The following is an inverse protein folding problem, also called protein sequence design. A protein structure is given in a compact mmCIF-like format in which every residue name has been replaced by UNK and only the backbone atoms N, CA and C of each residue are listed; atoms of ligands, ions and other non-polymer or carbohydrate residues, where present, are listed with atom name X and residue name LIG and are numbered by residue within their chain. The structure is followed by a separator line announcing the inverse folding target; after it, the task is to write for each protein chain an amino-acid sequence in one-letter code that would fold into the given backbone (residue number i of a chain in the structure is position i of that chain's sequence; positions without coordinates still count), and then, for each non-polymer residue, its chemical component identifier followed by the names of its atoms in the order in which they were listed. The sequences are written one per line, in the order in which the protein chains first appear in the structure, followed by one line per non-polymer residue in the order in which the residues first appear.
data_IF_279830247320
#
_entry.id   IF_279830247320
#
_cell.length_a   1.000
_cell.length_b   1.000
_cell.length_c   1.000
_cell.angle_alpha   90.00
_cell.angle_beta   90.00
_cell.angle_gamma   90.00
#
_symmetry.space_group_name_H-M   'P 1'
#
loop_
_entity.id
_entity.type
_entity.pdbx_description
1 polymer ?
#
# COMPACT_ATOMS: atom_id res chain seq x y z
N UNK A 1 -17.70 -48.53 24.49
CA UNK A 1 -18.03 -47.72 25.47
C UNK A 1 -19.23 -46.33 24.46
N UNK A 2 -20.27 -46.53 25.11
CA UNK A 2 -21.51 -45.82 24.37
C UNK A 2 -21.24 -43.99 25.23
N UNK A 3 -20.92 -43.49 23.75
CA UNK A 3 -20.95 -42.30 23.87
C UNK A 3 -22.33 -41.84 24.31
N UNK A 4 -22.32 -40.63 25.03
CA UNK A 4 -23.50 -40.08 25.53
C UNK A 4 -23.75 -39.14 24.42
N UNK A 5 -25.05 -39.07 24.26
CA UNK A 5 -25.14 -37.88 22.63
C UNK A 5 -25.46 -36.23 23.22
N UNK A 6 -25.60 -36.14 24.55
CA UNK A 6 -25.48 -35.12 24.85
C UNK A 6 -23.57 -34.63 24.89
N UNK A 7 -22.89 -35.56 25.16
CA UNK A 7 -21.45 -35.08 25.15
C UNK A 7 -20.68 -34.89 23.84
N UNK A 8 -21.75 -35.89 22.70
CA UNK A 8 -21.23 -35.15 21.41
C UNK A 8 -21.99 -33.98 21.19
N UNK A 9 -22.97 -33.47 21.50
CA UNK A 9 -23.16 -32.26 21.16
C UNK A 9 -22.30 -31.23 21.93
N UNK A 10 -22.22 -31.38 23.13
CA UNK A 10 -21.23 -30.20 23.37
C UNK A 10 -19.62 -30.35 23.15
N UNK A 11 -18.96 -31.28 22.35
CA UNK A 11 -18.17 -31.73 21.85
C UNK A 11 -18.12 -30.80 20.31
N UNK A 12 -18.88 -30.72 19.73
CA UNK A 12 -19.45 -29.78 18.66
C UNK A 12 -19.40 -28.67 18.58
N UNK A 13 -20.12 -28.28 19.39
CA UNK A 13 -20.24 -26.71 19.86
C UNK A 13 -19.03 -26.35 20.03
N UNK A 14 -17.98 -27.11 21.10
CA UNK A 14 -16.58 -26.71 21.45
C UNK A 14 -15.85 -26.39 20.00
N UNK A 15 -15.74 -27.25 19.52
CA UNK A 15 -15.44 -27.54 18.13
C UNK A 15 -15.73 -25.88 17.09
N UNK A 16 -17.09 -25.77 16.97
CA UNK A 16 -17.44 -24.95 16.36
C UNK A 16 -16.95 -23.33 16.30
N UNK A 17 -16.79 -23.04 17.54
CA UNK A 17 -16.37 -21.94 18.59
C UNK A 17 -15.16 -21.83 18.00
N UNK A 18 -14.46 -23.21 18.51
CA UNK A 18 -12.85 -22.91 18.24
C UNK A 18 -11.99 -22.34 16.66
N UNK A 19 -13.26 -22.82 15.66
CA UNK A 19 -12.75 -22.41 14.73
C UNK A 19 -13.00 -20.96 13.93
N UNK A 20 -14.02 -20.66 14.24
CA UNK A 20 -14.73 -19.57 14.72
C UNK A 20 -13.70 -18.00 14.90
N UNK A 21 -12.90 -18.88 15.82
CA UNK A 21 -11.78 -17.65 16.68
C UNK A 21 -10.23 -17.71 15.82
N UNK A 22 -10.04 -18.95 14.68
CA UNK A 22 -9.24 -18.75 14.10
C UNK A 22 -9.01 -17.78 13.22
N UNK A 23 -9.92 -17.22 12.45
CA UNK A 23 -9.77 -16.13 11.33
C UNK A 23 -8.45 -14.76 12.21
N UNK A 24 -7.25 -15.07 12.03
CA UNK A 24 -6.16 -13.99 12.00
C UNK A 24 -6.55 -13.19 11.06
N UNK A 25 -7.30 -11.73 11.36
CA UNK A 25 -7.12 -11.09 10.41
C UNK A 25 -5.79 -10.69 9.99
N UNK A 26 -5.72 -10.73 8.18
CA UNK A 26 -4.38 -10.10 7.52
C UNK A 26 -3.95 -8.93 8.12
N UNK A 27 -2.92 -8.72 8.58
CA UNK A 27 -2.40 -7.41 8.80
C UNK A 27 -2.28 -6.37 7.49
N UNK A 28 -3.71 -5.61 7.95
CA UNK A 28 -3.26 -4.58 6.44
C UNK A 28 -1.16 -4.04 6.65
N UNK A 29 -1.39 -3.83 4.99
CA UNK A 29 0.26 -2.94 5.16
C UNK A 29 0.34 -1.98 5.66
N UNK A 30 1.35 -1.40 6.04
CA UNK A 30 1.55 0.20 6.63
C UNK A 30 1.14 0.96 5.96
N UNK A 31 0.59 2.00 6.31
CA UNK A 31 0.85 3.16 5.17
C UNK A 31 1.66 4.05 4.38
N UNK A 32 1.74 4.11 3.07
CA UNK A 32 3.20 4.61 2.49
C UNK A 32 2.60 5.54 1.11
N UNK A 33 3.65 6.41 1.04
CA UNK A 33 3.54 7.44 0.07
C UNK A 33 3.66 6.59 -1.23
N UNK A 34 3.29 7.25 -2.34
CA UNK A 34 3.37 6.57 -3.48
C UNK A 34 3.65 7.58 -4.39
N UNK A 35 4.75 7.92 -5.03
CA UNK A 35 5.32 9.28 -5.85
C UNK A 35 4.47 8.34 -7.84
N UNK A 36 3.79 9.09 -8.49
CA UNK A 36 3.58 9.13 -9.93
C UNK A 36 3.99 10.06 -10.32
N UNK A 37 5.34 9.87 -11.44
CA UNK A 37 5.59 11.48 -12.14
C UNK A 37 5.24 10.93 -13.78
N UNK A 38 4.06 11.76 -14.30
CA UNK A 38 3.40 11.74 -15.32
C UNK A 38 4.12 11.55 -16.49
N UNK A 39 5.38 12.35 -16.49
CA UNK A 39 6.20 12.74 -17.07
C UNK A 39 8.12 12.47 -16.97
N UNK A 40 8.38 11.62 -17.30
CA UNK A 40 9.58 11.32 -17.20
C UNK A 40 10.89 11.60 -17.56
N UNK A 41 10.53 12.18 -18.88
CA UNK A 41 11.32 12.44 -19.78
C UNK A 41 11.10 13.90 -20.04
N UNK A 42 11.88 14.75 -20.72
CA UNK A 42 11.83 15.89 -21.69
C UNK A 42 13.00 16.02 -22.00
N UNK A 43 13.00 16.37 -23.26
CA UNK A 43 13.86 17.17 -24.28
C UNK A 43 14.16 19.04 -24.12
N UNK A 44 14.72 19.20 -24.13
CA UNK A 44 15.28 20.68 -24.00
C UNK A 44 15.67 20.84 -25.67
N UNK A 45 14.50 21.72 -26.19
CA UNK A 45 15.21 21.84 -27.44
C UNK A 45 16.79 22.73 -27.71
N UNK A 46 17.17 23.10 -28.52
CA UNK A 46 18.43 23.93 -29.03
C UNK A 46 17.87 25.39 -28.47
N UNK A 47 19.00 26.09 -27.42
CA UNK A 47 18.65 27.41 -27.09
C UNK A 47 20.20 28.07 -27.11
N UNK A 48 20.05 29.52 -26.88
CA UNK A 48 21.47 30.29 -27.19
C UNK A 48 21.63 30.58 -25.79
N UNK A 49 23.17 30.42 -25.80
CA UNK A 49 23.98 30.60 -24.33
C UNK A 49 22.90 31.85 -23.39
N UNK A 50 22.61 31.81 -22.33
CA UNK A 50 22.34 32.46 -21.46
C UNK A 50 20.49 32.25 -21.34
N UNK A 51 20.39 31.59 -22.22
CA UNK A 51 18.39 31.65 -22.06
C UNK A 51 17.98 30.66 -20.88
N UNK A 52 17.45 31.35 -20.02
CA UNK A 52 16.88 29.93 -18.96
C UNK A 52 15.81 29.34 -19.95
N UNK A 53 15.89 28.42 -18.97
CA UNK A 53 14.53 27.28 -19.54
C UNK A 53 13.75 26.64 -18.47
N UNK A 54 12.75 26.66 -18.30
CA UNK A 54 11.78 25.99 -17.60
C UNK A 54 10.84 24.96 -17.67
N UNK A 55 11.25 24.21 -17.24
CA UNK A 55 10.10 22.86 -17.22
C UNK A 55 9.25 22.39 -16.21
N UNK A 56 7.80 22.83 -16.26
CA UNK A 56 7.42 21.89 -15.39
C UNK A 56 6.55 20.81 -15.62
N UNK A 57 6.99 19.98 -14.39
CA UNK A 57 6.24 18.54 -14.53
C UNK A 57 5.26 18.54 -12.92
N UNK A 58 4.53 17.41 -13.02
CA UNK A 58 3.71 17.46 -11.67
C UNK A 58 4.00 15.73 -11.34
N UNK A 59 4.08 15.84 -10.35
CA UNK A 59 4.27 14.66 -9.18
C UNK A 59 2.80 14.35 -8.51
N UNK A 60 2.06 13.16 -8.67
CA UNK A 60 0.53 12.77 -7.90
C UNK A 60 1.35 11.82 -6.74
N UNK A 61 1.05 11.87 -5.65
CA UNK A 61 1.07 10.66 -4.65
C UNK A 61 -0.25 10.51 -4.63
N UNK A 62 -0.01 8.79 -4.99
CA UNK A 62 -1.19 7.58 -4.57
C UNK A 62 -1.26 6.74 -3.74
N UNK A 63 -0.55 6.97 -2.95
CA UNK A 63 -0.71 6.91 -1.80
C UNK A 63 -1.26 7.00 -0.54
N UNK A 64 -1.51 6.04 0.37
CA UNK A 64 -2.33 6.38 1.96
C UNK A 64 -1.53 7.28 2.88
N UNK A 65 -0.26 7.62 2.38
CA UNK A 65 0.36 8.35 3.56
C UNK A 65 0.95 9.51 3.03
N UNK A 66 1.29 10.56 3.94
CA UNK A 66 1.87 11.73 2.90
C UNK A 66 3.07 11.74 2.56
N UNK A 67 3.19 12.27 1.18
CA UNK A 67 4.92 12.43 0.59
C UNK A 67 5.89 13.30 1.04
N UNK A 68 6.42 13.16 1.60
CA UNK A 68 7.89 14.24 1.29
C UNK A 68 9.02 14.48 -0.07
N UNK A 69 9.54 15.62 -0.71
CA UNK A 69 10.30 15.76 -2.07
C UNK A 69 11.52 16.47 -1.14
N UNK A 70 12.53 15.92 -0.36
CA UNK A 70 13.42 16.28 0.21
C UNK A 70 14.18 16.81 -0.70
N UNK A 71 14.17 17.04 -2.26
CA UNK A 71 14.82 17.77 -3.21
C UNK A 71 14.89 17.12 -4.23
N UNK A 72 15.29 17.72 -5.63
CA UNK A 72 15.62 17.76 -6.89
C UNK A 72 17.13 17.47 -7.41
N UNK A 73 17.19 16.44 -7.79
CA UNK A 73 18.47 16.22 -8.84
C UNK A 73 18.24 16.49 -10.37
N UNK A 74 19.03 17.17 -11.14
CA UNK A 74 19.52 16.95 -12.29
C UNK A 74 20.75 16.49 -12.33
N UNK A 75 21.32 15.17 -13.19
CA UNK A 75 22.41 14.72 -13.68
C UNK A 75 23.25 15.54 -15.01
#
# INVERSE_FOLDING_TARGET
MKLKTGALITALVCFLIITLNSYTGAKEPAPSPRAIIKQTTFEFPPVIAGTEVTHLFSISNKGNAPLNIPGVYAG
#
